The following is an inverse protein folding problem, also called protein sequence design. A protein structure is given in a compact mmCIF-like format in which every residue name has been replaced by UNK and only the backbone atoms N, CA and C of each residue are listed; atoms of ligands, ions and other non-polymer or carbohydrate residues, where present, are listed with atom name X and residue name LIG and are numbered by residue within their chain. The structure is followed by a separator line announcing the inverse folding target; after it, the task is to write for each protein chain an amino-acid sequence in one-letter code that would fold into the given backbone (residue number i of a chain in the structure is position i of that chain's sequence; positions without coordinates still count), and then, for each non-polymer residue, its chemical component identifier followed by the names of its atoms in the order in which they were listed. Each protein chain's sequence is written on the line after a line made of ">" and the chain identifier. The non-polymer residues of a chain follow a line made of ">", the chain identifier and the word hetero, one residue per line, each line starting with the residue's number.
data_IF_226813922457
#
_entry.id   IF_226813922457
#
_cell.length_a   1.000
_cell.length_b   1.000
_cell.length_c   1.000
_cell.angle_alpha   90.00
_cell.angle_beta   90.00
_cell.angle_gamma   90.00
#
_symmetry.space_group_name_H-M   'P 1'
#
loop_
_entity.id
_entity.type
_entity.pdbx_description
1 polymer ?
#
# COMPACT_ATOMS: atom_id res chain seq x y z
N UNK A 1 28.15 22.81 -4.21
CA UNK A 1 26.75 23.05 -4.29
C UNK A 1 25.96 22.13 -4.89
N UNK A 2 26.86 20.89 -5.53
CA UNK A 2 26.03 19.95 -6.26
C UNK A 2 25.56 18.76 -5.18
N UNK A 3 26.24 18.70 -4.40
CA UNK A 3 25.80 17.26 -3.53
C UNK A 3 24.67 17.93 -2.52
N UNK A 4 24.32 18.81 -2.21
CA UNK A 4 23.01 19.24 -1.81
C UNK A 4 21.65 19.21 -2.80
N UNK A 5 21.83 19.18 -4.02
CA UNK A 5 20.62 19.28 -5.24
C UNK A 5 20.58 18.09 -4.62
N UNK A 6 21.49 16.91 -4.72
CA UNK A 6 21.44 15.22 -5.05
C UNK A 6 20.63 14.51 -3.81
N UNK A 7 20.61 15.43 -2.24
CA UNK A 7 19.99 15.42 -1.51
C UNK A 7 19.12 15.41 -1.21
N UNK A 8 18.74 16.62 -1.23
CA UNK A 8 17.25 17.34 -1.78
C UNK A 8 16.30 16.36 -2.76
N UNK A 9 16.78 15.58 -3.81
CA UNK A 9 16.17 14.99 -4.98
C UNK A 9 16.00 13.67 -4.51
N UNK A 10 16.96 13.22 -3.58
CA UNK A 10 16.59 11.87 -2.53
C UNK A 10 15.22 11.72 -2.06
N UNK A 11 15.45 12.79 -0.97
CA UNK A 11 14.01 13.04 0.11
C UNK A 11 12.97 13.14 -0.72
N UNK A 12 12.46 13.94 -1.84
CA UNK A 12 11.58 14.05 -2.61
C UNK A 12 11.20 12.69 -3.05
N UNK A 13 12.11 11.82 -3.45
CA UNK A 13 12.20 10.49 -4.08
C UNK A 13 10.91 9.44 -2.62
N UNK A 14 11.34 9.43 -1.34
CA UNK A 14 11.22 9.43 -0.32
C UNK A 14 9.55 9.03 -0.04
N UNK A 15 8.86 9.82 -0.45
CA UNK A 15 7.25 10.02 0.15
C UNK A 15 6.41 9.49 -1.01
N UNK A 16 7.14 9.46 -2.27
CA UNK A 16 5.88 8.37 -2.93
C UNK A 16 5.85 7.19 -3.27
N UNK A 17 6.85 6.36 -2.36
CA UNK A 17 7.22 4.74 -2.50
C UNK A 17 6.31 4.61 -1.23
N UNK A 18 6.22 5.39 0.11
CA UNK A 18 5.69 4.59 1.10
C UNK A 18 4.34 3.88 0.82
N UNK A 19 3.37 3.92 0.24
CA UNK A 19 1.96 3.41 0.12
C UNK A 19 1.84 2.40 -0.90
N UNK A 20 2.44 2.41 -1.71
CA UNK A 20 2.65 1.24 -2.94
C UNK A 20 2.77 0.02 -2.39
N UNK A 21 3.94 -0.10 -1.16
CA UNK A 21 4.76 -1.21 -0.42
C UNK A 21 3.99 -1.38 0.12
N UNK A 22 3.39 -1.13 1.18
CA UNK A 22 2.85 -2.21 2.35
C UNK A 22 2.16 -3.17 2.26
N UNK A 23 0.87 -2.93 1.39
CA UNK A 23 0.24 -3.91 0.69
C UNK A 23 1.16 -5.13 -0.06
N UNK A 24 1.99 -4.71 -0.82
CA UNK A 24 2.79 -5.90 -1.31
C UNK A 24 3.87 -6.40 -0.62
N UNK A 25 4.25 -5.55 0.70
CA UNK A 25 5.15 -6.03 1.61
C UNK A 25 3.78 -7.26 2.87
N UNK A 26 2.93 -6.90 3.16
CA UNK A 26 2.15 -7.81 3.48
C UNK A 26 1.45 -9.05 3.26
N UNK A 27 1.33 -9.09 1.52
CA UNK A 27 1.35 -10.17 0.97
C UNK A 27 2.94 -10.95 0.70
N UNK A 28 4.21 -10.39 0.94
CA UNK A 28 5.05 -11.02 1.11
C UNK A 28 5.54 -11.98 2.14
N UNK A 29 4.93 -11.30 3.01
CA UNK A 29 5.01 -11.89 4.47
C UNK A 29 4.10 -12.38 4.68
N UNK A 30 3.06 -12.84 4.20
CA UNK A 30 2.09 -14.09 3.94
C UNK A 30 2.46 -15.26 3.82
N UNK A 31 2.87 -14.80 2.60
CA UNK A 31 3.15 -15.66 1.72
C UNK A 31 4.49 -16.93 1.78
N UNK A 32 5.46 -16.05 2.73
CA UNK A 32 6.82 -16.76 3.35
C UNK A 32 5.95 -17.61 4.72
N UNK A 33 4.71 -16.96 5.51
CA UNK A 33 4.47 -17.76 6.77
C UNK A 33 3.90 -18.87 6.46
N UNK A 34 2.96 -18.97 5.31
CA UNK A 34 2.67 -20.40 4.30
C UNK A 34 3.55 -21.12 4.06
N UNK A 35 5.20 -20.73 3.46
CA UNK A 35 5.84 -21.84 3.08
C UNK A 35 6.37 -22.68 4.38
N UNK A 36 6.68 -21.35 4.97
CA UNK A 36 7.01 -21.88 7.09
C UNK A 36 5.47 -22.70 7.70
N UNK A 37 4.27 -22.44 7.70
CA UNK A 37 3.20 -23.53 8.00
C UNK A 37 3.27 -24.81 7.49
N UNK A 38 3.51 -25.05 5.78
CA UNK A 38 3.21 -25.68 5.49
C UNK A 38 4.45 -26.48 4.30
N UNK A 39 5.22 -26.86 4.47
CA UNK A 39 6.59 -26.98 3.67
C UNK A 39 7.07 -28.35 3.29
N UNK A 40 5.78 -29.02 3.32
CA UNK A 40 5.31 -30.34 2.86
C UNK A 40 4.06 -30.72 2.37
N UNK A 41 3.04 -29.87 2.62
CA UNK A 41 1.84 -29.54 2.03
C UNK A 41 1.34 -28.63 0.86
N UNK A 42 1.51 -28.74 0.16
CA UNK A 42 1.82 -28.01 -1.49
C UNK A 42 0.38 -27.95 -1.84
N UNK A 43 -0.85 -28.22 -1.29
CA UNK A 43 -2.18 -27.89 -1.76
C UNK A 43 -2.57 -27.16 -0.21
N UNK A 44 -2.59 -27.10 0.72
CA UNK A 44 -2.64 -26.31 2.11
C UNK A 44 -1.82 -24.99 1.68
N UNK A 45 -0.68 -25.02 1.26
CA UNK A 45 0.24 -23.83 1.09
C UNK A 45 -0.24 -23.02 -0.41
N UNK A 46 -0.71 -23.77 -1.19
CA UNK A 46 -1.45 -22.75 -2.20
C UNK A 46 -2.89 -22.14 -1.59
N UNK A 47 -3.60 -22.90 -0.83
CA UNK A 47 -4.86 -22.25 -0.29
C UNK A 47 -4.62 -21.21 0.53
N UNK A 48 -3.41 -20.94 1.39
CA UNK A 48 -2.94 -20.23 1.96
C UNK A 48 -2.19 -18.92 1.19
N UNK A 49 -1.43 -19.41 0.21
CA UNK A 49 -1.31 -18.29 -0.68
C UNK A 49 -2.23 -17.71 -1.56
N UNK A 50 -3.07 -18.27 -1.84
CA UNK A 50 -4.25 -17.80 -2.40
C UNK A 50 -5.42 -16.80 -0.95
N UNK A 51 -5.32 -17.29 -0.07
CA UNK A 51 -5.70 -16.10 0.79
C UNK A 51 -4.58 -14.79 1.03
N UNK A 52 -3.69 -15.10 1.01
CA UNK A 52 -2.60 -13.86 0.99
C UNK A 52 -3.23 -12.76 -0.26
N UNK A 53 -3.24 -13.75 -1.50
CA UNK A 53 -3.36 -12.98 -2.76
C UNK A 53 -4.68 -12.10 -2.15
N UNK A 54 -5.65 -12.93 -1.69
CA UNK A 54 -7.02 -12.24 -2.06
C UNK A 54 -6.97 -10.93 -0.69
N UNK A 55 -6.29 -11.04 0.29
CA UNK A 55 -6.37 -9.77 1.11
C UNK A 55 -5.04 -8.90 0.83
N UNK A 56 -4.37 -9.03 -0.49
CA UNK A 56 -3.55 -7.66 -0.75
C UNK A 56 -4.02 -6.99 -1.98
N UNK A 57 -5.19 -8.27 -2.68
CA UNK A 57 -6.91 -7.14 -3.27
C UNK A 57 -7.35 -6.48 -2.69
N UNK A 58 -7.93 -6.62 -1.21
CA UNK A 58 -8.74 -6.10 -0.40
C UNK A 58 -7.61 -4.80 0.13
N UNK A 59 -6.68 -5.07 0.31
CA UNK A 59 -5.73 -4.55 0.96
C UNK A 59 -5.35 -2.55 -0.40
N UNK A 60 -5.22 -3.02 -1.11
CA UNK A 60 -5.50 -2.50 -2.50
C UNK A 60 -6.80 -1.71 -2.86
N UNK A 61 -7.78 -2.21 -2.75
CA UNK A 61 -9.37 -1.67 -2.90
C UNK A 61 -9.18 -0.86 -1.70
N UNK A 62 -8.86 -1.09 -0.30
CA UNK A 62 -9.53 -0.17 0.88
C UNK A 62 -8.48 1.09 0.42
N UNK A 63 -7.09 1.20 -0.24
CA UNK A 63 -6.50 2.12 0.23
C UNK A 63 -7.41 2.91 -1.61
N UNK A 64 -7.91 2.67 -2.41
CA UNK A 64 -8.46 3.22 -3.65
C UNK A 64 -9.57 3.93 -3.04
N UNK A 65 -10.67 3.13 -2.23
CA UNK A 65 -11.47 4.19 -1.58
C UNK A 65 -11.58 4.85 -0.48
N UNK A 66 -10.18 4.84 0.41
CA UNK A 66 -9.45 5.86 1.11
C UNK A 66 -9.39 7.21 0.42
N UNK A 67 -8.55 6.82 -0.74
CA UNK A 67 -8.41 8.06 -1.75
C UNK A 67 -9.04 8.85 -1.88
N UNK A 68 -10.02 7.89 -2.63
CA UNK A 68 -11.75 8.49 -3.03
C UNK A 68 -12.43 9.69 -2.20
N UNK A 69 -12.30 8.73 -0.99
CA UNK A 69 -12.99 9.59 0.22
C UNK A 69 -12.73 10.61 0.73
N UNK A 70 -10.72 10.95 0.36
CA UNK A 70 -10.47 12.34 0.63
C UNK A 70 -10.27 13.25 -0.11
N UNK A 71 -10.18 12.73 -1.07
CA UNK A 71 -10.70 13.80 -2.62
C UNK A 71 -11.61 14.21 -2.26
N UNK A 72 -12.77 13.77 -2.13
CA UNK A 72 -14.13 13.53 -1.97
C UNK A 72 -14.55 15.02 -0.63
N UNK A 73 -13.80 14.25 0.83
CA UNK A 73 -13.79 16.15 1.22
C UNK A 73 -12.77 16.85 1.01
N UNK A 74 -11.73 16.88 0.69
CA UNK A 74 -11.28 18.14 -0.39
C UNK A 74 -11.73 18.88 -1.19
N UNK A 75 -12.54 18.23 -1.81
CA UNK A 75 -13.89 19.08 -2.46
C UNK A 75 -14.72 19.83 -2.16
N UNK A 76 -15.28 19.05 -0.79
CA UNK A 76 -16.26 20.15 -0.67
C UNK A 76 -15.65 20.74 1.06
N UNK A 77 -14.44 20.82 1.25
CA UNK A 77 -13.60 22.02 1.89
C UNK A 77 -13.07 23.05 1.12
N UNK A 78 -13.42 23.02 -0.06
CA UNK A 78 -13.47 24.21 -1.49
C UNK A 78 -14.26 25.28 -1.07
N UNK A 79 -15.82 24.28 -1.00
CA UNK A 79 -16.98 25.08 -0.90
C UNK A 79 -17.35 25.52 0.17
N UNK A 80 -16.96 24.98 1.05
CA UNK A 80 -16.91 25.58 2.89
C UNK A 80 -16.18 27.32 3.10
N UNK A 81 -14.89 27.07 2.31
CA UNK A 81 -14.29 28.11 2.48
C UNK A 81 -14.15 29.39 1.48
N UNK A 82 -14.99 29.59 0.64
CA UNK A 82 -15.57 30.26 -0.20
C UNK A 82 -16.33 31.15 0.13
N UNK A 83 -17.46 30.98 1.68
CA UNK A 83 -18.28 31.49 2.06
C UNK A 83 -18.12 32.57 3.57
N UNK A 84 -16.98 33.12 3.62
CA UNK A 84 -16.66 33.89 4.58
C UNK A 84 -16.06 35.34 3.65
#
# INVERSE_FOLDING_TARGET
>A
MLIVAVFLCLVSLSEAVELADRCELSYKKCAFDCVQEFPLDEKKREGCITRCKLNKGWCKAGKAVKDVAKDINRFFEGFTKDRD
#
